data_IF_414703150814
#
_entry.id   IF_414703150814
#
_cell.length_a   1.000
_cell.length_b   1.000
_cell.length_c   1.000
_cell.angle_alpha   90.00
_cell.angle_beta   90.00
_cell.angle_gamma   90.00
#
_symmetry.space_group_name_H-M   'P 1'
#
loop_
_entity.id
_entity.type
_entity.pdbx_description
1 polymer ?
#
# COMPACT_ATOMS: atom_id res chain seq x y z
N UNK A 1 8.23 12.15 -30.51
CA UNK A 1 8.71 12.19 -29.18
C UNK A 1 8.81 10.31 -28.41
N UNK A 2 10.20 10.59 -28.28
CA UNK A 2 10.68 9.28 -27.31
C UNK A 2 9.60 9.44 -25.91
N UNK A 3 9.81 8.09 -25.95
CA UNK A 3 9.06 6.99 -24.74
C UNK A 3 9.76 7.94 -23.04
N UNK A 4 11.15 7.92 -23.14
CA UNK A 4 11.82 8.89 -22.49
C UNK A 4 11.46 10.34 -22.16
N UNK A 5 11.51 10.90 -23.33
CA UNK A 5 11.13 12.43 -23.26
C UNK A 5 9.44 12.22 -22.98
N UNK A 6 8.86 11.56 -23.13
CA UNK A 6 7.69 11.67 -22.71
C UNK A 6 6.94 11.36 -20.84
N UNK A 7 8.26 10.43 -20.61
CA UNK A 7 8.33 9.92 -19.27
C UNK A 7 8.54 11.21 -17.97
N UNK A 8 9.62 11.95 -19.08
CA UNK A 8 10.80 13.11 -18.20
C UNK A 8 9.50 14.45 -18.49
N UNK A 9 8.57 14.90 -19.37
CA UNK A 9 7.54 15.96 -19.50
C UNK A 9 6.26 15.92 -18.62
N UNK A 10 6.37 14.66 -18.64
CA UNK A 10 4.99 14.08 -17.66
C UNK A 10 5.48 14.35 -16.27
N UNK A 11 6.42 13.99 -15.83
CA UNK A 11 6.91 14.38 -14.23
C UNK A 11 7.43 15.89 -14.12
N UNK A 12 7.67 16.39 -15.28
CA UNK A 12 7.19 17.94 -15.03
C UNK A 12 6.74 18.62 -15.00
N UNK A 13 5.10 18.32 -15.70
CA UNK A 13 4.33 18.85 -15.82
C UNK A 13 3.33 18.61 -14.34
N UNK A 14 3.63 17.36 -13.63
CA UNK A 14 3.40 16.79 -12.75
C UNK A 14 3.61 17.39 -11.41
N UNK A 15 5.18 18.42 -11.53
CA UNK A 15 5.64 19.42 -10.37
C UNK A 15 4.79 20.44 -10.81
N UNK A 16 4.89 20.99 -12.03
CA UNK A 16 4.23 22.57 -12.22
C UNK A 16 2.98 22.85 -12.17
N UNK A 17 1.93 21.04 -12.30
CA UNK A 17 0.76 21.47 -11.53
C UNK A 17 0.60 21.08 -9.83
N UNK A 18 1.72 21.01 -9.23
CA UNK A 18 1.76 21.08 -7.52
C UNK A 18 2.09 22.50 -7.29
N UNK A 19 3.10 23.04 -8.04
CA UNK A 19 3.05 24.34 -7.55
C UNK A 19 2.10 25.31 -8.21
N UNK A 20 1.03 25.05 -8.83
CA UNK A 20 -0.12 25.49 -9.40
C UNK A 20 -1.23 25.87 -7.69
N UNK A 21 -1.52 27.24 -7.58
CA UNK A 21 -2.43 27.56 -6.75
C UNK A 21 -3.59 26.79 -7.03
N UNK A 22 -4.32 26.25 -7.96
CA UNK A 22 -5.34 25.47 -8.19
C UNK A 22 -5.41 24.15 -7.67
N UNK A 23 -5.90 23.80 -6.48
CA UNK A 23 -6.22 22.91 -5.82
C UNK A 23 -6.57 21.38 -6.52
N UNK A 24 -7.29 22.38 -8.00
CA UNK A 24 -7.87 20.97 -8.73
C UNK A 24 -6.34 20.22 -9.24
N UNK A 25 -5.90 21.15 -9.59
CA UNK A 25 -4.42 20.47 -10.18
C UNK A 25 -3.50 19.53 -9.29
N UNK A 26 -3.54 19.52 -7.71
CA UNK A 26 -3.14 18.30 -7.00
C UNK A 26 -3.65 17.05 -7.80
N UNK A 27 -4.36 16.72 -8.50
CA UNK A 27 -5.10 15.67 -8.97
C UNK A 27 -4.66 15.42 -9.77
N UNK A 28 -3.93 16.03 -10.95
CA UNK A 28 -3.47 16.02 -12.20
C UNK A 28 -1.97 16.00 -11.81
N UNK A 29 -1.46 16.44 -10.51
CA UNK A 29 -0.07 16.21 -10.56
C UNK A 29 -0.11 14.80 -9.64
N UNK A 30 -0.59 14.27 -9.33
CA UNK A 30 -0.80 12.49 -8.90
C UNK A 30 -0.63 11.58 -10.61
N UNK A 31 -1.38 11.97 -11.09
CA UNK A 31 -1.55 11.65 -12.53
C UNK A 31 -0.07 11.37 -12.95
N UNK A 32 0.21 12.87 -13.27
CA UNK A 32 1.17 12.76 -14.48
C UNK A 32 2.79 12.32 -13.40
N UNK A 33 3.08 12.00 -11.79
CA UNK A 33 4.04 11.70 -11.79
C UNK A 33 3.80 10.10 -11.58
N UNK A 34 2.80 9.57 -11.62
CA UNK A 34 2.35 8.14 -11.81
C UNK A 34 2.60 7.70 -13.57
N UNK A 35 1.86 8.49 -14.07
CA UNK A 35 2.33 8.15 -15.32
C UNK A 35 3.64 8.17 -16.33
N UNK A 36 4.60 9.06 -15.55
CA UNK A 36 5.68 9.43 -15.59
C UNK A 36 6.26 8.14 -15.04
N UNK A 37 6.07 7.78 -14.01
CA UNK A 37 7.29 6.40 -13.09
C UNK A 37 7.00 5.00 -14.34
N UNK A 38 5.42 4.92 -14.61
CA UNK A 38 5.13 4.02 -15.79
C UNK A 38 6.09 3.64 -16.85
N UNK A 39 6.21 5.56 -17.86
CA UNK A 39 6.84 5.98 -19.05
C UNK A 39 8.41 5.29 -18.72
N UNK A 40 8.66 6.11 -17.61
CA UNK A 40 10.36 5.85 -17.50
C UNK A 40 10.78 3.81 -17.12
N UNK A 41 9.87 3.16 -16.96
CA UNK A 41 9.79 1.78 -16.66
C UNK A 41 9.51 0.81 -18.23
N UNK A 42 8.26 1.72 -19.27
CA UNK A 42 8.48 1.07 -20.19
C UNK A 42 9.76 2.20 -21.06
N UNK A 43 10.28 2.56 -20.97
CA UNK A 43 11.66 3.26 -21.47
C UNK A 43 12.53 1.92 -21.77
N UNK A 44 12.67 1.54 -20.01
CA UNK A 44 13.96 0.78 -19.70
C UNK A 44 13.56 -0.44 -20.92
N UNK A 45 12.97 -1.05 -20.44
CA UNK A 45 12.21 -2.22 -21.07
C UNK A 45 11.90 -2.10 -22.60
N UNK A 46 11.49 -0.65 -23.17
CA UNK A 46 12.03 -0.32 -24.51
C UNK A 46 13.72 -0.93 -25.38
N UNK A 47 14.48 -0.43 -24.14
CA UNK A 47 16.12 -0.26 -24.63
C UNK A 47 16.83 -1.62 -24.58
N UNK A 48 15.70 -2.52 -23.71
CA UNK A 48 16.24 -4.18 -23.95
C UNK A 48 15.49 -4.89 -24.65
N UNK A 49 14.54 -4.15 -25.43
CA UNK A 49 14.15 -5.04 -26.72
C UNK A 49 15.21 -5.25 -27.55
N UNK A 50 15.45 -6.94 -28.14
CA UNK A 50 16.39 -6.80 -28.87
C UNK A 50 15.86 -6.12 -30.61
N UNK A 51 16.94 -5.70 -31.54
CA UNK A 51 16.26 -4.83 -32.58
C UNK A 51 15.70 -5.78 -33.69
N UNK A 52 14.93 -5.13 -34.03
CA UNK A 52 13.78 -5.52 -35.07
C UNK A 52 12.54 -6.87 -34.47
N UNK A 53 12.56 -6.40 -32.81
CA UNK A 53 11.73 -7.39 -31.89
C UNK A 53 10.54 -6.28 -32.07
N UNK A 54 10.34 -5.32 -32.67
CA UNK A 54 8.84 -4.27 -32.44
C UNK A 54 8.92 -4.51 -30.70
N UNK A 55 9.99 -3.13 -30.28
CA UNK A 55 9.45 -3.45 -29.09
C UNK A 55 9.11 -4.50 -28.09
N UNK A 56 9.43 -5.97 -28.12
CA UNK A 56 8.81 -6.92 -27.67
C UNK A 56 8.52 -6.72 -26.23
N UNK A 57 9.74 -6.38 -25.48
CA UNK A 57 9.43 -5.60 -24.18
C UNK A 57 7.95 -5.12 -23.20
N UNK A 58 8.00 -4.13 -24.46
CA UNK A 58 6.90 -3.62 -24.27
C UNK A 58 5.39 -3.95 -24.73
N UNK A 59 4.91 -4.90 -25.55
CA UNK A 59 3.96 -5.44 -25.97
C UNK A 59 3.22 -6.50 -25.53
N UNK A 60 1.76 -6.21 -25.72
CA UNK A 60 0.74 -6.93 -24.92
C UNK A 60 1.25 -8.52 -25.53
N UNK A 61 1.47 -8.37 -26.66
CA UNK A 61 1.08 -9.84 -27.77
C UNK A 61 2.18 -10.06 -28.44
N UNK A 62 2.83 -11.53 -28.30
CA UNK A 62 3.95 -11.46 -28.70
C UNK A 62 3.64 -12.76 -28.98
N UNK A 63 4.56 -13.05 -30.51
CA UNK A 63 4.36 -14.27 -31.13
C UNK A 63 5.82 -14.51 -31.63
N UNK A 64 5.77 -15.71 -32.21
CA UNK A 64 7.39 -16.41 -32.71
C UNK A 64 7.04 -15.86 -34.15
N UNK A 65 8.29 -16.27 -34.53
CA UNK A 65 8.40 -15.71 -36.17
C UNK A 65 9.98 -16.08 -36.40
N UNK A 66 10.39 -17.67 -37.46
CA UNK A 66 11.31 -17.45 -37.95
C UNK A 66 12.43 -16.50 -38.99
N UNK A 67 13.54 -16.56 -38.08
CA UNK A 67 14.51 -15.90 -38.59
C UNK A 67 16.01 -16.95 -38.97
N UNK A 68 16.46 -16.18 -39.68
CA UNK A 68 18.02 -17.17 -40.19
C UNK A 68 18.74 -17.45 -38.89
N UNK A 69 18.18 -17.27 -37.74
CA UNK A 69 19.10 -17.63 -36.60
C UNK A 69 17.92 -18.51 -35.62
N UNK A 70 16.91 -18.89 -35.87
CA UNK A 70 15.44 -19.77 -35.58
C UNK A 70 14.78 -19.08 -35.15
N UNK A 71 13.75 -19.71 -34.37
CA UNK A 71 12.92 -18.91 -33.69
C UNK A 71 12.90 -17.86 -32.94
N UNK A 72 12.67 -16.74 -33.16
CA UNK A 72 12.85 -15.55 -32.43
C UNK A 72 11.53 -15.01 -31.98
N UNK A 73 11.37 -14.18 -31.08
CA UNK A 73 9.97 -13.32 -30.49
C UNK A 73 9.45 -12.09 -31.15
N UNK A 74 8.68 -11.57 -31.56
CA UNK A 74 8.42 -10.20 -31.84
C UNK A 74 6.82 -9.89 -31.36
N UNK A 75 7.09 -8.54 -30.55
CA UNK A 75 6.27 -7.86 -30.47
C UNK A 75 5.29 -7.57 -31.46
N UNK A 76 3.46 -7.33 -31.43
CA UNK A 76 2.58 -7.41 -32.84
C UNK A 76 1.50 -6.67 -31.70
N UNK A 77 0.72 -5.81 -32.76
CA UNK A 77 -0.13 -4.70 -32.55
C UNK A 77 0.45 -3.35 -31.88
N UNK A 78 -0.85 -2.77 -31.37
CA UNK A 78 -0.47 -1.36 -30.93
C UNK A 78 -0.86 -1.39 -29.18
N UNK A 79 -1.32 -2.39 -28.68
CA UNK A 79 -1.62 -2.37 -27.14
C UNK A 79 -0.08 -2.55 -26.28
N UNK A 80 0.11 -1.84 -25.34
CA UNK A 80 1.52 -2.34 -24.47
C UNK A 80 0.58 -3.18 -23.26
N UNK A 81 1.66 -3.02 -22.71
CA UNK A 81 1.41 -4.31 -20.96
C UNK A 81 0.86 -2.79 -20.48
N UNK A 82 -0.29 -3.12 -19.29
CA UNK A 82 -0.35 -2.53 -18.05
C UNK A 82 0.59 -2.46 -16.68
N UNK A 83 0.28 -2.28 -15.76
CA UNK A 83 1.38 -2.08 -14.78
C UNK A 83 1.30 -3.26 -14.22
N UNK A 84 1.17 -4.33 -13.92
CA UNK A 84 1.26 -5.51 -13.96
C UNK A 84 2.08 -6.69 -15.41
N UNK A 85 1.98 -6.36 -16.03
CA UNK A 85 3.02 -6.80 -17.21
C UNK A 85 4.14 -6.00 -16.91
N UNK A 86 4.16 -4.89 -16.41
CA UNK A 86 5.54 -4.44 -16.30
C UNK A 86 5.92 -4.44 -15.09
N UNK A 87 5.37 -4.94 -14.30
CA UNK A 87 5.87 -5.88 -12.54
C UNK A 87 6.44 -6.97 -12.73
N UNK A 88 5.67 -7.45 -14.22
CA UNK A 88 6.05 -9.42 -14.29
C UNK A 88 7.55 -9.29 -14.84
N UNK A 89 7.77 -8.18 -16.11
CA UNK A 89 8.49 -8.22 -17.06
C UNK A 89 10.10 -7.67 -16.34
N UNK A 90 10.03 -6.88 -15.54
CA UNK A 90 11.11 -5.99 -14.52
C UNK A 90 11.52 -7.14 -14.13
N UNK A 91 10.66 -7.69 -12.89
CA UNK A 91 11.41 -8.72 -12.55
C UNK A 91 11.85 -10.06 -12.70
N UNK A 92 11.39 -10.75 -13.76
CA UNK A 92 11.98 -11.27 -14.54
C UNK A 92 13.17 -11.01 -15.46
N UNK A 93 13.52 -10.22 -15.71
CA UNK A 93 15.03 -9.55 -15.75
C UNK A 93 15.92 -9.17 -14.89
N UNK A 94 15.34 -9.30 -13.64
CA UNK A 94 16.35 -8.73 -12.46
C UNK A 94 16.57 -7.71 -12.43
N UNK A 95 15.49 -6.64 -12.46
CA UNK A 95 15.80 -5.05 -12.22
C UNK A 95 14.50 -4.91 -11.13
N UNK A 96 15.18 -4.53 -10.20
CA UNK A 96 14.71 -4.23 -8.62
C UNK A 96 13.90 -3.05 -8.79
N UNK A 97 12.77 -2.94 -8.46
CA UNK A 97 11.90 -1.50 -8.34
C UNK A 97 11.18 -1.47 -6.48
N UNK A 98 10.87 -0.79 -6.21
CA UNK A 98 10.33 -0.62 -4.50
C UNK A 98 8.34 -0.56 -5.28
N UNK A 99 8.05 -1.55 -5.61
CA UNK A 99 6.87 -1.84 -5.77
C UNK A 99 5.99 -1.36 -4.74
N UNK A 100 6.15 -1.49 -3.28
CA UNK A 100 5.49 -1.33 -2.01
C UNK A 100 5.12 0.46 -2.39
N UNK A 101 6.45 1.48 -2.60
CA UNK A 101 6.18 2.18 -3.56
C UNK A 101 4.70 3.07 -3.96
N UNK A 102 5.32 2.26 -5.54
CA UNK A 102 4.44 2.53 -6.61
C UNK A 102 2.93 2.32 -6.00
N UNK A 103 2.80 1.03 -5.16
CA UNK A 103 1.46 0.81 -4.53
C UNK A 103 0.68 1.51 -4.06
N UNK A 104 1.60 2.47 -3.17
CA UNK A 104 1.18 3.19 -2.13
C UNK A 104 0.53 4.68 -3.18
N UNK A 105 1.66 5.06 -3.88
CA UNK A 105 1.10 6.20 -4.42
C UNK A 105 -0.32 5.55 -5.91
N UNK A 106 -0.21 4.72 -6.54
CA UNK A 106 -1.21 3.97 -7.11
C UNK A 106 -2.64 3.82 -5.92
N UNK A 107 -2.94 3.50 -4.71
CA UNK A 107 -3.74 3.56 -4.34
C UNK A 107 -4.36 5.07 -3.58
N UNK A 108 -2.64 5.64 -3.49
CA UNK A 108 -3.46 6.99 -3.20
C UNK A 108 -3.88 8.15 -4.49
N UNK A 109 -3.57 7.47 -5.74
CA UNK A 109 -4.18 8.09 -6.92
C UNK A 109 -5.67 7.83 -7.33
N UNK A 110 -5.90 6.43 -6.91
CA UNK A 110 -7.67 5.81 -6.47
C UNK A 110 -8.49 6.94 -5.82
N UNK A 111 -7.92 6.44 -4.73
CA UNK A 111 -8.26 7.21 -3.09
C UNK A 111 -8.69 9.09 -4.40
N UNK A 112 -7.92 9.64 -4.76
CA UNK A 112 -8.65 10.92 -4.74
C UNK A 112 -9.10 11.13 -5.78
N UNK A 113 -9.18 10.01 -6.64
CA UNK A 113 -9.99 9.80 -8.15
C UNK A 113 -11.07 9.68 -7.36
N UNK A 114 -11.89 9.20 -6.25
CA UNK A 114 -12.84 9.00 -5.46
C UNK A 114 -12.96 10.07 -4.66
N UNK A 115 -12.12 10.70 -4.18
CA UNK A 115 -12.84 11.94 -3.20
C UNK A 115 -12.60 13.23 -3.45
N UNK A 116 -13.71 13.11 -3.87
CA UNK A 116 -13.29 15.14 -5.20
C UNK A 116 -13.46 15.94 -4.04
N UNK A 117 -13.64 16.24 -2.71
CA UNK A 117 -13.80 17.10 -1.77
C UNK A 117 -12.22 17.37 -1.14
N UNK A 118 -12.03 18.59 -1.46
CA UNK A 118 -10.98 18.96 -0.28
C UNK A 118 -9.36 18.16 -0.19
N UNK A 119 -8.88 17.78 -1.27
CA UNK A 119 -7.77 17.28 -0.60
C UNK A 119 -6.62 18.34 -0.16
N UNK A 120 -5.99 18.29 0.94
CA UNK A 120 -5.06 19.18 1.60
C UNK A 120 -3.67 18.41 0.92
N UNK A 121 -2.98 19.89 0.40
CA UNK A 121 -1.74 19.68 -0.19
C UNK A 121 -0.63 18.84 0.19
N UNK A 122 -0.68 18.77 1.63
CA UNK A 122 -0.19 18.24 2.72
C UNK A 122 0.14 16.59 1.94
N UNK A 123 -0.89 16.15 2.25
CA UNK A 123 -1.21 14.62 1.38
C UNK A 123 -0.68 14.38 0.23
N UNK A 124 -0.53 15.74 -0.58
CA UNK A 124 0.15 15.22 -1.93
C UNK A 124 1.77 14.89 -2.01
N UNK A 125 2.37 15.84 -0.97
CA UNK A 125 3.65 15.55 -0.39
C UNK A 125 4.26 14.24 0.05
N UNK A 126 3.52 13.41 0.77
CA UNK A 126 3.78 12.26 0.22
C UNK A 126 4.15 11.39 -1.08
N UNK A 127 2.80 11.42 -1.72
CA UNK A 127 3.29 10.99 -3.28
C UNK A 127 4.29 11.30 -4.14
N UNK A 128 4.63 12.86 -3.97
CA UNK A 128 5.53 13.99 -4.10
C UNK A 128 7.35 12.90 -4.03
N UNK A 129 7.15 13.03 -2.83
CA UNK A 129 8.67 12.10 -1.59
C UNK A 129 8.49 10.59 -2.46
N UNK A 130 7.71 10.14 -2.08
CA UNK A 130 7.51 8.22 -2.63
C UNK A 130 8.38 8.35 -4.32
N UNK A 131 7.24 9.43 -5.26
CA UNK A 131 7.49 9.11 -6.39
C UNK A 131 9.09 9.66 -6.56
N UNK A 132 9.68 10.85 -6.02
CA UNK A 132 11.29 11.01 -6.57
C UNK A 132 12.06 9.92 -6.12
N UNK A 133 12.03 9.61 -4.84
CA UNK A 133 12.76 7.93 -4.35
C UNK A 133 12.89 7.26 -5.15
N UNK A 134 11.73 6.68 -6.21
CA UNK A 134 11.30 5.73 -7.30
C UNK A 134 11.87 6.08 -8.53
N UNK A 135 11.97 7.57 -8.63
CA UNK A 135 12.48 7.93 -10.06
C UNK A 135 13.70 8.02 -9.73
N UNK A 136 14.63 8.32 -8.89
CA UNK A 136 16.10 9.17 -8.54
C UNK A 136 16.73 7.53 -8.55
N UNK A 137 16.56 6.49 -7.73
CA UNK A 137 16.98 5.29 -7.85
C UNK A 137 16.53 4.66 -9.33
N UNK A 138 15.55 4.61 -10.10
CA UNK A 138 15.32 3.61 -11.24
C UNK A 138 16.27 4.37 -12.31
N UNK A 139 16.48 6.03 -12.43
CA UNK A 139 17.09 6.57 -13.33
C UNK A 139 18.83 6.22 -12.93
N UNK A 140 18.92 6.15 -11.62
CA UNK A 140 20.29 5.79 -11.24
C UNK A 140 20.87 4.31 -11.27
N UNK A 141 20.21 3.88 -10.95
CA UNK A 141 20.48 2.42 -10.95
C UNK A 141 20.07 1.68 -12.18
N UNK A 142 18.91 1.98 -12.83
CA UNK A 142 18.63 1.38 -13.93
C UNK A 142 19.02 1.72 -15.65
N UNK A 143 19.21 2.93 -15.28
CA UNK A 143 19.19 3.93 -16.47
C UNK A 143 20.48 4.51 -16.76
N UNK A 144 21.33 4.61 -15.58
CA UNK A 144 22.97 4.39 -15.67
C UNK A 144 23.09 6.06 -15.86
N UNK A 145 22.29 7.23 -15.42
CA UNK A 145 22.08 8.44 -15.79
C UNK A 145 22.02 9.19 -14.91
N UNK A 146 22.29 10.94 -14.52
CA UNK A 146 22.28 11.01 -13.45
C UNK A 146 20.48 11.64 -13.79
N UNK A 147 19.98 11.67 -12.40
CA UNK A 147 18.61 12.41 -12.35
C UNK A 147 18.28 13.66 -11.88
N UNK A 148 19.42 14.28 -11.65
CA UNK A 148 19.38 16.02 -11.97
C UNK A 148 19.45 16.66 -13.34
N UNK A 149 20.55 15.68 -13.80
CA UNK A 149 20.44 16.45 -15.47
C UNK A 149 19.53 15.93 -16.26
N UNK A 150 19.12 14.63 -16.04
CA UNK A 150 17.78 14.34 -16.46
C UNK A 150 16.39 14.65 -16.65
N UNK A 151 15.86 14.98 -15.32
CA UNK A 151 15.28 15.95 -14.81
C UNK A 151 14.81 17.09 -15.28
N UNK A 152 16.17 17.77 -15.33
CA UNK A 152 16.45 19.36 -15.32
C UNK A 152 16.09 19.89 -13.81
N UNK A 153 16.92 21.04 -13.37
CA UNK A 153 17.39 21.19 -12.73
C UNK A 153 15.68 22.13 -11.36
N UNK A 154 14.95 22.69 -12.23
CA UNK A 154 13.90 23.06 -11.96
C UNK A 154 13.36 21.55 -11.17
N UNK A 155 12.68 20.74 -11.57
CA UNK A 155 12.20 19.45 -11.22
C UNK A 155 12.70 19.28 -10.26
N UNK A 156 14.08 18.87 -10.27
CA UNK A 156 15.13 18.22 -9.41
C UNK A 156 14.92 19.04 -8.29
N UNK A 157 15.19 20.03 -7.81
CA UNK A 157 15.07 21.03 -6.93
C UNK A 157 13.43 21.05 -6.09
N UNK A 158 12.76 21.39 -6.80
CA UNK A 158 11.14 20.80 -6.54
C UNK A 158 10.47 19.75 -5.76
N UNK A 159 11.32 18.72 -6.20
CA UNK A 159 11.00 16.93 -5.37
C UNK A 159 11.67 17.01 -4.37
N UNK A 160 12.70 17.02 -4.66
CA UNK A 160 13.74 17.10 -3.65
C UNK A 160 13.42 18.13 -2.13
N UNK A 161 12.92 19.53 -2.21
CA UNK A 161 12.49 20.14 -1.72
C UNK A 161 11.36 19.99 -0.63
N UNK A 162 10.23 19.13 -1.52
CA UNK A 162 8.93 18.38 -0.98
C UNK A 162 9.45 16.81 -0.14
N UNK A 163 10.20 16.20 -0.66
CA UNK A 163 10.93 15.19 -0.06
C UNK A 163 11.26 15.43 1.38
N UNK A 164 12.40 16.17 1.04
CA UNK A 164 13.29 17.25 2.10
C UNK A 164 11.74 17.22 3.64
N UNK A 165 10.98 17.98 3.10
CA UNK A 165 10.27 18.52 4.08
C UNK A 165 9.15 17.25 4.54
N UNK A 166 8.51 16.53 3.62
CA UNK A 166 7.98 14.99 4.04
C UNK A 166 8.74 14.35 5.26
N UNK A 167 9.96 14.56 4.78
CA UNK A 167 10.92 13.00 5.44
C UNK A 167 11.04 14.21 7.11
N UNK A 168 11.18 14.94 6.52
CA UNK A 168 11.48 15.78 8.42
C UNK A 168 10.10 15.68 9.57
N UNK A 169 8.70 16.01 8.75
CA UNK A 169 7.43 15.48 9.57
C UNK A 169 7.07 14.02 9.65
N UNK A 170 7.45 13.09 8.64
CA UNK A 170 7.09 11.90 8.95
C UNK A 170 8.24 11.42 9.96
N UNK A 171 9.39 11.72 10.46
CA UNK A 171 10.35 11.62 11.56
C UNK A 171 9.38 11.75 12.71
N UNK A 172 9.11 12.99 13.14
CA UNK A 172 8.22 13.59 14.06
C UNK A 172 7.44 13.19 14.38
N UNK A 173 6.49 12.42 13.20
CA UNK A 173 5.50 11.61 13.46
C UNK A 173 5.68 10.11 14.01
N UNK A 174 6.60 9.56 13.51
CA UNK A 174 7.57 8.02 13.61
C UNK A 174 7.78 8.39 15.21
N UNK A 175 8.34 9.36 15.29
CA UNK A 175 9.03 9.31 16.85
C UNK A 175 7.75 9.78 18.25
N UNK A 176 6.21 10.47 17.92
CA UNK A 176 5.01 10.67 18.41
C UNK A 176 4.77 8.96 18.72
N UNK A 177 5.05 7.97 17.96
CA UNK A 177 4.10 6.67 17.89
C UNK A 177 5.10 5.59 18.49
N UNK A 178 6.32 5.67 18.67
CA UNK A 178 7.55 5.22 19.00
C UNK A 178 7.93 5.33 20.46
N UNK A 179 7.03 6.48 20.94
CA UNK A 179 6.74 6.83 22.46
C UNK A 179 5.85 5.91 23.55
N UNK A 180 4.64 5.46 22.50
CA UNK A 180 3.86 4.63 23.23
C UNK A 180 3.83 3.71 23.48
N UNK A 181 4.00 2.92 25.07
CA UNK A 181 3.80 1.82 25.36
C UNK A 181 2.63 0.49 24.93
N UNK A 182 3.51 0.03 23.88
CA UNK A 182 2.91 -1.37 22.70
C UNK A 182 3.07 -2.96 23.65
N UNK A 183 1.77 -3.51 23.60
CA UNK A 183 1.48 -4.42 24.26
C UNK A 183 2.10 -5.45 22.90
N UNK A 184 2.52 -4.89 21.92
CA UNK A 184 2.70 -6.27 20.69
C UNK A 184 3.44 -5.44 19.76
N UNK A 185 4.57 -5.91 19.24
CA UNK A 185 5.21 -5.41 18.18
C UNK A 185 4.61 -5.06 16.46
N UNK A 186 3.71 -6.13 16.19
CA UNK A 186 3.03 -6.24 14.91
C UNK A 186 2.06 -4.84 14.80
N UNK A 187 1.32 -4.56 16.10
CA UNK A 187 0.75 -3.30 16.31
C UNK A 187 1.34 -2.53 16.21
N UNK A 188 2.31 -2.05 16.63
CA UNK A 188 3.07 -0.71 16.69
C UNK A 188 3.27 -0.42 15.28
N UNK A 189 4.43 -1.78 14.54
CA UNK A 189 4.28 -1.84 13.12
C UNK A 189 3.31 -1.50 11.90
N UNK A 190 2.05 -1.76 12.62
CA UNK A 190 0.79 -1.33 12.23
C UNK A 190 0.60 -0.08 12.53
N UNK A 191 0.92 0.51 13.38
CA UNK A 191 0.82 2.00 13.82
C UNK A 191 1.90 3.25 13.12
N UNK A 192 2.66 2.30 12.65
CA UNK A 192 4.07 3.03 11.77
C UNK A 192 3.49 3.52 10.48
N UNK A 193 3.18 2.64 9.71
CA UNK A 193 2.37 2.47 8.29
C UNK A 193 1.07 3.10 7.93
N UNK A 194 0.15 2.96 9.03
CA UNK A 194 -1.43 2.86 8.56
C UNK A 194 -1.25 4.45 7.92
N UNK A 195 -1.88 4.86 6.83
CA UNK A 195 -2.51 6.23 6.53
C UNK A 195 -4.20 6.39 6.49
N UNK A 196 -3.66 7.41 6.39
CA UNK A 196 -5.24 8.88 6.78
C UNK A 196 -6.54 8.08 5.73
N UNK A 197 -7.47 7.50 6.49
CA UNK A 197 -8.46 6.85 5.89
C UNK A 197 -9.52 8.41 5.14
N UNK A 198 -9.06 9.73 5.41
CA UNK A 198 -9.74 10.52 4.81
C UNK A 198 -8.89 11.26 3.68
N UNK A 199 -7.39 11.41 3.68
CA UNK A 199 -7.18 11.99 3.05
C UNK A 199 -5.59 11.21 2.29
N UNK A 200 -5.20 9.62 2.74
CA UNK A 200 -4.10 9.03 2.31
C UNK A 200 -2.91 9.47 2.94
N UNK A 201 -2.62 10.00 3.39
CA UNK A 201 -1.25 10.58 4.26
C UNK A 201 -1.12 9.75 5.32
N UNK A 202 0.50 9.35 5.27
CA UNK A 202 0.67 8.22 6.53
C UNK A 202 1.31 9.04 7.67
N UNK A 203 1.41 10.78 7.87
CA UNK A 203 1.68 11.60 8.37
C UNK A 203 0.84 11.68 9.58
N UNK A 204 0.91 10.92 10.44
CA UNK A 204 -0.07 10.30 11.70
C UNK A 204 0.64 10.14 12.69
N UNK A 205 0.53 11.46 13.52
CA UNK A 205 1.33 11.62 15.16
C UNK A 205 0.17 11.49 16.05
N UNK A 206 0.82 11.09 17.18
CA UNK A 206 0.42 10.89 18.89
C UNK A 206 0.55 12.33 19.08
N UNK A 207 -0.53 12.51 20.27
CA UNK A 207 -1.13 14.27 20.57
C UNK A 207 -1.29 13.47 21.98
N UNK A 208 -1.83 12.99 22.86
CA UNK A 208 -1.59 12.74 24.10
C UNK A 208 -0.16 12.63 25.07
N UNK A 209 -0.46 13.43 26.20
CA UNK A 209 1.00 13.01 26.56
C UNK A 209 1.05 12.52 27.69
N UNK A 210 0.27 11.19 27.93
CA UNK A 210 -0.10 9.60 28.25
C UNK A 210 0.75 8.51 27.66
N UNK A 211 1.87 7.81 28.56
CA UNK A 211 2.77 6.73 28.27
C UNK A 211 1.57 5.62 27.56
N UNK A 212 -0.02 5.20 28.20
CA UNK A 212 -0.42 4.55 28.04
C UNK A 212 -1.24 4.45 26.93
N UNK A 213 -1.71 3.70 25.99
CA UNK A 213 -2.07 3.48 24.82
C UNK A 213 -3.86 3.93 24.92
N UNK A 214 -4.68 3.35 25.62
CA UNK A 214 -5.68 3.99 25.78
C UNK A 214 -6.50 5.37 25.98
N UNK A 215 -5.49 6.11 26.55
CA UNK A 215 -5.68 7.19 26.59
C UNK A 215 -5.22 7.94 25.37
N UNK A 216 -4.02 7.27 24.39
CA UNK A 216 -3.64 8.14 23.32
C UNK A 216 -4.95 8.72 22.12
N UNK A 217 -4.36 9.72 21.46
CA UNK A 217 -5.49 10.57 20.71
C UNK A 217 -4.25 10.57 19.53
N UNK A 218 -4.58 9.99 18.58
CA UNK A 218 -3.89 10.23 17.11
C UNK A 218 -4.46 11.42 16.24
N UNK A 219 -3.42 12.14 15.46
CA UNK A 219 -4.34 13.21 14.51
C UNK A 219 -2.92 13.10 13.01
N UNK A 220 -4.21 12.76 12.22
CA UNK A 220 -3.07 13.64 10.27
C UNK A 220 -2.94 14.68 10.47
N UNK A 221 -1.29 14.66 10.43
CA UNK A 221 -0.88 16.29 9.99
C UNK A 221 -0.96 17.12 8.93
N UNK A 222 -1.86 16.49 7.92
CA UNK A 222 -1.90 16.49 6.59
C UNK A 222 -3.22 17.05 6.69
N UNK A 223 -4.31 16.48 7.45
CA UNK A 223 -5.95 16.56 7.37
C UNK A 223 -6.40 17.06 8.37
N UNK A 224 -6.09 17.00 9.69
CA UNK A 224 -6.34 17.17 11.15
C UNK A 224 -7.55 16.22 11.42
N UNK A 225 -7.37 14.74 10.64
CA UNK A 225 -8.53 13.82 11.16
C UNK A 225 -7.76 13.55 12.09
N UNK A 226 -8.94 13.19 13.86
CA UNK A 226 -8.51 12.97 14.66
C UNK A 226 -8.83 11.40 14.82
N UNK A 227 -8.32 10.88 15.86
CA UNK A 227 -8.72 9.31 15.84
C UNK A 227 -8.12 9.11 17.50
N UNK A 228 -9.33 8.40 18.20
CA UNK A 228 -9.06 7.65 19.37
C UNK A 228 -7.96 6.59 19.28
N UNK A 229 -7.77 5.37 20.27
CA UNK A 229 -6.84 4.51 20.46
C UNK A 229 -7.59 3.53 19.34
N UNK A 230 -8.88 3.20 20.03
CA UNK A 230 -9.51 1.91 19.12
C UNK A 230 -9.87 2.33 17.98
N UNK A 231 -10.13 3.24 17.27
CA UNK A 231 -10.39 3.85 15.83
C UNK A 231 -9.36 3.57 15.01
N UNK A 232 -8.41 4.05 15.45
CA UNK A 232 -7.03 4.08 15.16
C UNK A 232 -6.33 2.73 15.05
N UNK A 233 -6.32 1.99 16.08
CA UNK A 233 -6.47 0.62 15.91
C UNK A 233 -7.02 -0.20 15.19
N UNK A 234 -8.42 -0.46 15.50
CA UNK A 234 -9.20 -0.69 13.88
C UNK A 234 -8.69 -0.91 12.60
N UNK A 235 -8.24 0.75 12.46
CA UNK A 235 -7.79 1.53 11.08
C UNK A 235 -6.72 1.02 10.58
N UNK A 236 -5.69 0.43 11.23
CA UNK A 236 -4.36 0.38 11.99
C UNK A 236 -3.97 -1.25 11.08
N UNK A 237 -5.06 -2.13 11.80
CA UNK A 237 -5.06 -3.77 11.66
C UNK A 237 -5.75 -3.66 10.62
N UNK A 238 -6.33 -2.89 10.08
CA UNK A 238 -7.41 -3.66 8.63
C UNK A 238 -6.36 -3.24 7.26
N UNK A 239 -5.41 -1.80 7.38
CA UNK A 239 -4.75 -2.04 6.37
C UNK A 239 -3.70 -2.73 6.57
N UNK A 240 -3.05 -2.93 7.28
CA UNK A 240 -1.96 -3.64 8.04
C UNK A 240 -1.90 -5.38 7.23
N UNK A 241 -3.20 -5.90 7.59
CA UNK A 241 -3.15 -7.45 7.46
C UNK A 241 -4.10 -7.55 5.95
N UNK A 242 -4.64 -6.10 5.77
CA UNK A 242 -5.84 -6.58 4.28
C UNK A 242 -4.55 -7.14 2.90
N UNK A 243 -3.03 -7.58 3.20
CA UNK A 243 -2.84 -8.23 1.86
C UNK A 243 -3.22 -9.45 1.88
N UNK A 244 -2.69 -9.91 3.32
CA UNK A 244 -2.71 -11.05 4.18
C UNK A 244 -4.03 -11.73 4.01
N UNK A 245 -4.64 -11.53 4.29
CA UNK A 245 -6.23 -11.79 4.60
C UNK A 245 -6.61 -11.99 3.37
N UNK A 246 -6.68 -11.44 2.53
CA UNK A 246 -7.04 -11.35 0.88
C UNK A 246 -6.37 -12.42 0.31
N UNK A 247 -4.82 -13.03 0.41
CA UNK A 247 -4.12 -13.67 -0.20
C UNK A 247 -4.94 -15.28 0.69
N UNK A 248 -5.16 -15.35 2.10
CA UNK A 248 -5.33 -16.09 2.81
C UNK A 248 -6.81 -16.98 1.91
N UNK A 249 -8.22 -15.46 2.15
CA UNK A 249 -9.13 -15.78 1.31
C UNK A 249 -8.99 -16.72 0.51
N UNK A 250 -8.19 -16.39 -0.75
CA UNK A 250 -8.23 -16.88 -1.67
C UNK A 250 -7.89 -17.86 -2.14
N UNK A 251 -6.62 -18.32 -1.36
CA UNK A 251 -6.28 -19.93 -1.56
C UNK A 251 -7.44 -21.02 0.13
N UNK A 252 -8.33 -20.15 0.51
CA UNK A 252 -8.83 -21.20 1.05
C UNK A 252 -8.82 -21.00 2.34
N UNK A 253 -7.80 -20.58 2.72
CA UNK A 253 -7.47 -20.49 4.35
C UNK A 253 -8.24 -19.43 5.11
N UNK A 254 -8.03 -19.55 6.39
CA UNK A 254 -8.27 -18.89 7.53
C UNK A 254 -7.75 -17.53 7.16
N UNK A 255 -8.45 -16.30 7.31
CA UNK A 255 -7.77 -14.75 7.97
C UNK A 255 -6.59 -14.87 8.92
N UNK A 256 -6.06 -14.27 9.10
CA UNK A 256 -5.00 -13.41 10.33
C UNK A 256 -6.04 -13.06 11.24
N UNK A 257 -6.96 -11.99 11.04
CA UNK A 257 -7.55 -11.24 11.73
C UNK A 257 -9.12 -11.68 11.69
N UNK A 258 -10.26 -11.41 12.51
CA UNK A 258 -11.18 -11.17 12.13
C UNK A 258 -12.17 -10.24 12.91
N UNK A 259 -13.43 -10.06 12.90
CA UNK A 259 -13.81 -8.68 13.48
C UNK A 259 -13.95 -9.68 14.58
N UNK A 260 -13.53 -8.77 16.08
CA UNK A 260 -13.81 -9.56 17.29
C UNK A 260 -15.29 -9.42 17.77
N UNK A 261 -15.46 -10.49 18.44
CA UNK A 261 -17.10 -10.84 18.63
C UNK A 261 -17.53 -10.44 19.72
N UNK A 262 -16.32 -10.06 20.76
CA UNK A 262 -17.06 -9.11 22.10
C UNK A 262 -17.23 -7.19 21.73
N UNK A 263 -16.29 -6.87 20.83
CA UNK A 263 -16.43 -5.51 20.81
C UNK A 263 -16.87 -4.99 19.43
N UNK A 264 -16.87 -6.05 18.45
CA UNK A 264 -17.29 -5.84 17.32
C UNK A 264 -16.59 -4.95 16.32
N UNK A 265 -15.13 -4.67 16.43
CA UNK A 265 -14.80 -3.82 15.90
C UNK A 265 -13.77 -5.01 14.94
N UNK A 266 -13.99 -4.23 13.23
CA UNK A 266 -13.23 -4.87 12.51
C UNK A 266 -12.28 -5.32 12.51
N UNK A 267 -11.60 -6.77 12.09
CA UNK A 267 -10.33 -6.93 12.23
C UNK A 267 -9.50 -7.17 13.03
N UNK A 268 -10.13 -6.63 14.10
CA UNK A 268 -9.26 -6.24 15.61
C UNK A 268 -8.72 -7.50 16.38
N UNK A 269 -9.39 -9.03 15.75
CA UNK A 269 -8.79 -9.47 16.73
C UNK A 269 -7.81 -10.82 15.73
N UNK A 270 -6.51 -11.09 16.15
CA UNK A 270 -5.68 -11.26 15.84
C UNK A 270 -5.86 -13.35 16.35
N UNK A 271 -6.19 -14.05 14.83
CA UNK A 271 -5.97 -15.52 15.17
C UNK A 271 -4.62 -16.18 16.04
N UNK A 272 -3.84 -15.38 15.46
CA UNK A 272 -2.66 -15.86 15.87
C UNK A 272 -1.90 -15.71 17.57
N UNK A 273 -2.29 -14.68 17.78
CA UNK A 273 -2.09 -14.33 19.83
C UNK A 273 -3.26 -14.81 20.13
N UNK A 274 -4.09 -15.12 19.19
CA UNK A 274 -5.89 -15.65 20.32
C UNK A 274 -6.22 -14.46 20.95
N UNK A 275 -6.38 -13.00 20.75
CA UNK A 275 -6.41 -11.86 21.41
C UNK A 275 -7.06 -10.79 20.54
N UNK A 276 -8.30 -10.05 21.02
CA UNK A 276 -8.73 -8.71 20.31
C UNK A 276 -7.72 -7.71 20.82
N UNK A 277 -7.19 -6.74 20.02
CA UNK A 277 -5.97 -5.81 20.01
C UNK A 277 -6.83 -4.56 20.95
N UNK A 278 -8.01 -4.54 21.21
CA UNK A 278 -8.62 -3.18 21.27
C UNK A 278 -9.13 -3.59 22.71
N UNK A 279 -10.00 -4.95 23.20
CA UNK A 279 -10.40 -5.10 24.33
C UNK A 279 -9.95 -6.18 25.18
N UNK A 280 -9.02 -6.60 24.60
CA UNK A 280 -8.08 -7.15 25.05
C UNK A 280 -8.55 -8.79 25.39
N UNK A 281 -9.77 -8.97 24.54
CA UNK A 281 -10.89 -9.91 25.09
C UNK A 281 -10.24 -11.44 24.54
N UNK A 282 -9.90 -12.70 24.57
CA UNK A 282 -9.77 -13.77 23.76
C UNK A 282 -11.13 -15.18 24.24
N UNK A 283 -11.06 -15.92 23.14
CA UNK A 283 -11.82 -17.30 22.86
C UNK A 283 -11.39 -18.66 23.00
N UNK A 284 -11.95 -19.53 23.20
CA UNK A 284 -11.60 -21.05 23.40
C UNK A 284 -11.11 -21.33 21.98
N UNK A 285 -9.87 -22.26 21.81
CA UNK A 285 -9.74 -22.18 19.95
C UNK A 285 -9.83 -23.92 20.30
N UNK A 286 -10.36 -24.49 20.75
CA UNK A 286 -10.31 -25.90 20.99
C UNK A 286 -12.07 -26.60 21.87
N UNK A 287 -12.63 -27.16 21.01
CA UNK A 287 -13.71 -27.75 21.91
C UNK A 287 -13.74 -28.69 22.82
N UNK A 288 -13.68 -28.51 23.96
CA UNK A 288 -14.03 -29.83 24.59
C UNK A 288 -14.53 -30.43 24.80
N UNK A 289 -15.54 -30.79 23.76
CA UNK A 289 -16.37 -31.45 23.69
C UNK A 289 -15.85 -32.56 22.89
N UNK A 290 -15.36 -32.24 21.79
CA UNK A 290 -14.48 -32.86 20.57
C UNK A 290 -13.35 -33.07 20.41
N UNK A 291 -12.53 -32.25 20.98
CA UNK A 291 -11.02 -31.48 20.81
C UNK A 291 -10.65 -31.02 19.85
N UNK A 292 -11.39 -30.98 18.45
CA UNK A 292 -11.00 -30.22 17.22
C UNK A 292 -11.05 -28.74 17.44
N UNK A 293 -10.64 -27.84 16.52
CA UNK A 293 -10.44 -26.57 16.46
C UNK A 293 -11.32 -26.39 16.45
N UNK A 294 -12.11 -24.78 16.91
CA UNK A 294 -12.97 -23.95 16.59
C UNK A 294 -12.68 -23.86 15.48
N UNK A 295 -13.77 -23.32 14.32
CA UNK A 295 -13.71 -22.46 13.26
C UNK A 295 -13.82 -20.86 13.88
N UNK A 296 -12.65 -20.03 13.12
CA UNK A 296 -12.72 -18.30 13.93
C UNK A 296 -14.60 -18.15 13.25
N UNK A 297 -15.05 -18.64 12.36
CA UNK A 297 -16.48 -18.49 11.95
C UNK A 297 -17.43 -19.02 12.99
N UNK A 298 -17.01 -19.02 14.26
CA UNK A 298 -17.73 -19.76 15.20
C UNK A 298 -17.22 -18.96 16.95
N UNK A 299 -16.42 -18.69 16.63
CA UNK A 299 -15.61 -18.14 17.81
C UNK A 299 -16.55 -17.56 18.79
N UNK A 300 -17.33 -16.48 18.00
CA UNK A 300 -18.22 -15.45 17.90
C UNK A 300 -19.65 -15.68 19.05
N UNK A 301 -19.96 -17.38 18.63
CA UNK A 301 -20.67 -17.85 19.19
C UNK A 301 -21.26 -18.87 19.81
N UNK A 302 -19.88 -18.82 20.49
CA UNK A 302 -19.69 -20.01 21.81
C UNK A 302 -20.69 -19.81 22.89
N UNK A 303 -21.35 -18.95 23.13
CA UNK A 303 -22.94 -18.63 24.82
C UNK A 303 -21.77 -19.32 25.86
N UNK A 304 -20.33 -18.64 25.97
CA UNK A 304 -19.79 -19.37 27.15
C UNK A 304 -19.71 -20.75 27.20
N UNK A 305 -20.23 -21.53 26.15
CA UNK A 305 -19.45 -23.08 26.31
C UNK A 305 -18.61 -23.21 25.41
N UNK A 306 -17.26 -23.49 25.81
CA UNK A 306 -16.32 -23.73 25.07
C UNK A 306 -16.10 -24.80 24.10
N UNK A 307 -17.50 -25.09 23.48
CA UNK A 307 -17.86 -26.29 22.69
C UNK A 307 -18.33 -25.65 21.33
N UNK A 308 -17.08 -26.12 20.35
CA UNK A 308 -18.01 -25.77 19.09
C UNK A 308 -19.94 -26.29 18.61
N UNK A 309 -20.16 -24.89 17.42
CA UNK A 309 -21.41 -25.60 17.33
C UNK A 309 -22.13 -26.62 16.89
N UNK A 310 -21.55 -27.97 16.53
CA UNK A 310 -21.81 -29.07 16.45
C UNK A 310 -22.05 -29.62 17.75
N UNK A 311 -21.13 -29.55 19.00
CA UNK A 311 -21.36 -30.27 19.90
C UNK A 311 -22.34 -29.44 21.02
N UNK A 312 -22.53 -28.39 20.64
CA UNK A 312 -23.64 -27.37 20.91
C UNK A 312 -25.11 -28.15 20.83
N UNK A 313 -25.21 -28.35 19.37
CA UNK A 313 -26.31 -28.95 18.83
C UNK A 313 -26.23 -30.28 18.98
N UNK A 314 -25.46 -31.20 19.72
CA UNK A 314 -25.51 -32.58 19.88
C UNK A 314 -26.13 -32.92 21.10
N UNK A 315 -25.00 -31.67 22.08
CA UNK A 315 -25.92 -31.84 23.77
C UNK A 315 -27.72 -31.38 23.82
N UNK A 316 -27.86 -30.19 23.04
CA UNK A 316 -29.20 -30.15 22.99
C UNK A 316 -30.28 -30.76 22.35
N UNK A 317 -30.10 -31.71 21.65
CA UNK A 317 -30.79 -33.03 20.95
C UNK A 317 -31.03 -34.43 22.56
N UNK A 318 -29.85 -33.99 23.37
CA UNK A 318 -29.33 -35.39 24.24
C UNK A 318 -30.21 -35.18 25.70
N UNK A 319 -30.67 -33.76 25.42
CA UNK A 319 -31.63 -33.03 26.70
C UNK A 319 -32.99 -33.05 26.92
N UNK A 320 -34.11 -33.57 25.34
CA UNK A 320 -35.21 -33.66 25.31
C UNK A 320 -35.39 -34.75 25.13
#
# INVERSE_FOLDING_TARGET
MSILKNAIDSISIGMEDYQNPDPRRLISCTRNLYAGILLLFKHKLSSMSPPGSDEVLIKKMILPYNSSTGIQWKGVGKNTIDVKGIEDRLTSLGISVDWERINKIQNYRNNIEHYYSSIPQKSVQTVISDSFLVIRDFIRNHLTQDPLILLGKITWESMTNVAEVYQAEKGECIESIMKIDWKYDFLKEAFLRVACDKCGSDLIEEKSTGLNRESAEFRCRSCDKRYDFENMAELSMDQYFSGENFANFKDGGDPVTIDCPSCFRKNTYNLEINECVVCDDSYPTKCIGCGEKIPPSEMGNLDNTELCSWCIQVRLKDDD
#
